data_IF_691375009768
#
_entry.id   IF_691375009768
#
_cell.length_a   1.000
_cell.length_b   1.000
_cell.length_c   1.000
_cell.angle_alpha   90.00
_cell.angle_beta   90.00
_cell.angle_gamma   90.00
#
_symmetry.space_group_name_H-M   'P 1'
#
loop_
_entity.id
_entity.type
_entity.pdbx_description
1 polymer ?
#
# COMPACT_ATOMS: atom_id res chain seq x y z
N UNK A 1 -13.22 7.20 -16.44
CA UNK A 1 -12.76 5.94 -15.51
C UNK A 1 -12.44 6.63 -14.60
N UNK A 2 -12.92 6.23 -13.82
CA UNK A 2 -12.57 6.60 -11.99
C UNK A 2 -12.11 5.23 -11.10
N UNK A 3 -10.45 4.95 -11.22
CA UNK A 3 -10.17 4.15 -10.54
C UNK A 3 -9.57 4.09 -9.06
N UNK A 4 -9.15 5.66 -8.43
CA UNK A 4 -8.55 5.98 -7.11
C UNK A 4 -9.46 5.37 -5.92
N UNK A 5 -10.33 5.95 -6.16
CA UNK A 5 -11.56 5.77 -4.88
C UNK A 5 -12.41 4.38 -4.88
N UNK A 6 -12.19 3.95 -6.12
CA UNK A 6 -13.91 3.16 -6.59
C UNK A 6 -13.50 1.57 -6.87
N UNK A 7 -12.24 1.78 -7.24
CA UNK A 7 -11.77 -0.24 -7.73
C UNK A 7 -12.08 -1.07 -6.52
N UNK A 8 -12.96 -0.96 -5.33
CA UNK A 8 -13.19 -2.05 -4.63
C UNK A 8 -14.84 -1.68 -4.93
N UNK A 9 -15.69 -0.38 -4.78
CA UNK A 9 -17.05 -0.50 -4.89
C UNK A 9 -17.61 -0.61 -6.45
N UNK A 10 -16.79 -0.18 -7.43
CA UNK A 10 -17.45 -0.55 -9.01
C UNK A 10 -16.32 -1.41 -9.54
N UNK A 11 -15.43 -2.30 -9.23
CA UNK A 11 -14.96 -3.26 -9.60
C UNK A 11 -14.84 -4.18 -8.89
N UNK A 12 -15.40 -4.46 -8.03
CA UNK A 12 -15.39 -5.79 -6.42
C UNK A 12 -13.81 -6.54 -6.58
N UNK A 13 -12.78 -5.35 -6.68
CA UNK A 13 -11.82 -5.81 -6.37
C UNK A 13 -11.08 -5.94 -4.97
N UNK A 14 -10.87 -7.35 -4.82
CA UNK A 14 -10.67 -7.46 -3.37
C UNK A 14 -9.54 -6.90 -2.31
N UNK A 15 -8.33 -6.69 -3.64
CA UNK A 15 -7.16 -5.62 -2.94
C UNK A 15 -7.05 -4.71 -4.54
N UNK A 16 -7.41 -3.54 -4.38
CA UNK A 16 -6.61 -2.62 -4.87
C UNK A 16 -5.05 -2.15 -5.31
N UNK A 17 -4.50 -2.11 -6.53
CA UNK A 17 -2.76 -1.80 -6.31
C UNK A 17 -2.81 -0.96 -6.38
N UNK A 18 -1.95 -0.17 -6.49
CA UNK A 18 -1.40 1.02 -7.74
C UNK A 18 0.26 1.08 -7.57
N UNK A 19 0.89 0.82 -8.93
CA UNK A 19 2.17 0.92 -8.89
C UNK A 19 2.82 1.98 -10.06
N UNK A 20 3.89 2.67 -8.92
CA UNK A 20 4.26 3.88 -9.66
C UNK A 20 5.73 3.63 -9.63
N UNK A 21 6.28 4.40 -10.25
CA UNK A 21 8.13 4.36 -10.60
C UNK A 21 8.63 5.21 -9.68
N UNK A 22 7.86 5.87 -8.94
CA UNK A 22 7.67 6.90 -8.39
C UNK A 22 7.04 7.17 -6.98
N UNK A 23 7.76 8.27 -6.18
CA UNK A 23 6.89 8.29 -4.44
C UNK A 23 5.60 8.62 -4.72
N UNK A 24 4.68 8.11 -3.66
CA UNK A 24 3.60 8.81 -3.36
C UNK A 24 3.60 10.06 -2.62
N UNK A 25 3.27 10.98 -2.70
CA UNK A 25 2.84 12.57 -1.81
C UNK A 25 2.25 12.33 -1.12
N UNK A 26 2.42 12.57 0.36
CA UNK A 26 1.76 12.12 1.46
C UNK A 26 0.19 12.45 1.14
N UNK A 27 -0.46 13.02 0.62
CA UNK A 27 -2.10 13.73 0.60
C UNK A 27 -2.44 12.19 -0.39
N UNK A 28 -1.43 11.91 -1.33
CA UNK A 28 -1.83 10.28 -2.73
C UNK A 28 -2.14 9.37 -1.11
N UNK A 29 -1.02 9.36 0.28
CA UNK A 29 -0.85 8.38 0.77
C UNK A 29 -2.24 8.16 2.09
N UNK A 30 -2.25 9.22 2.29
CA UNK A 30 -3.96 9.58 2.53
C UNK A 30 -4.92 9.04 2.29
N UNK A 31 -5.13 9.48 0.87
CA UNK A 31 -6.19 8.88 0.29
C UNK A 31 -5.93 7.73 -0.19
N UNK A 32 -4.58 6.93 -0.07
CA UNK A 32 -5.19 5.83 -0.71
C UNK A 32 -5.76 4.61 1.38
N UNK A 33 -4.62 5.00 1.98
CA UNK A 33 -5.25 4.65 3.38
C UNK A 33 -6.49 4.41 3.75
N UNK A 34 -7.29 5.68 3.36
CA UNK A 34 -8.68 5.68 3.43
C UNK A 34 -9.30 4.94 2.29
N UNK A 35 -9.02 4.56 1.55
CA UNK A 35 -9.64 3.52 0.33
C UNK A 35 -9.42 2.36 -0.04
N UNK A 36 -8.71 1.96 1.37
CA UNK A 36 -7.99 0.68 1.41
C UNK A 36 -6.97 0.48 -0.19
N UNK A 37 -6.51 1.12 -0.55
CA UNK A 37 -5.07 1.01 -2.08
C UNK A 37 -4.25 0.62 -1.24
N UNK A 38 -3.46 -0.25 -1.65
CA UNK A 38 -2.17 -0.76 -1.68
C UNK A 38 -1.07 -0.08 -2.76
N UNK A 39 -0.30 0.69 -1.92
CA UNK A 39 0.67 1.60 -3.32
C UNK A 39 1.98 0.89 -3.33
N UNK A 40 2.48 0.49 -3.85
CA UNK A 40 4.10 0.12 -4.32
C UNK A 40 4.50 1.45 -5.02
N UNK A 41 5.18 2.33 -4.76
CA UNK A 41 6.65 3.15 -5.38
C UNK A 41 7.65 2.41 -5.99
N UNK A 42 8.73 3.30 -5.97
CA UNK A 42 9.72 2.89 -6.48
C UNK A 42 10.88 1.84 -5.47
N UNK A 43 10.56 2.25 -4.50
CA UNK A 43 11.44 1.77 -3.30
C UNK A 43 10.44 -0.30 -3.26
N UNK A 44 9.02 -0.12 -2.69
CA UNK A 44 8.65 -1.22 -3.06
C UNK A 44 8.74 -2.09 -4.64
N UNK A 45 8.80 -1.06 -5.47
CA UNK A 45 8.70 -1.95 -6.99
C UNK A 45 10.49 -2.96 -7.21
N UNK A 46 11.40 -1.90 -6.81
CA UNK A 46 12.75 -2.54 -6.55
C UNK A 46 12.26 -4.59 -5.95
N UNK A 47 11.97 -4.32 -4.84
CA UNK A 47 11.60 -5.32 -3.77
C UNK A 47 11.28 -6.65 -5.06
N UNK A 48 9.77 -6.27 -5.57
CA UNK A 48 8.86 -6.93 -6.72
C UNK A 48 9.66 -7.24 -7.45
N UNK A 49 10.67 -6.62 -8.46
CA UNK A 49 11.49 -6.62 -9.38
C UNK A 49 12.28 -7.89 -8.36
N UNK A 50 12.63 -7.94 -7.49
CA UNK A 50 13.70 -8.95 -7.40
C UNK A 50 13.42 -9.86 -6.44
N UNK A 51 12.09 -10.59 -6.79
CA UNK A 51 11.05 -11.52 -6.81
C UNK A 51 10.58 -11.79 -5.90
N UNK A 52 10.24 -10.20 -4.42
CA UNK A 52 9.38 -10.39 -3.66
C UNK A 52 8.16 -10.61 -4.08
N UNK A 53 7.51 -11.30 -3.37
CA UNK A 53 5.65 -11.41 -4.07
C UNK A 53 4.60 -10.51 -4.03
N UNK A 54 4.19 -10.16 -5.30
CA UNK A 54 3.27 -9.14 -4.59
C UNK A 54 1.99 -9.49 -3.64
N UNK A 55 2.18 -10.72 -3.03
CA UNK A 55 1.12 -11.16 -1.80
C UNK A 55 1.84 -10.54 -0.69
N UNK A 56 3.15 -10.77 -0.72
CA UNK A 56 4.16 -10.20 0.31
C UNK A 56 3.73 -8.56 0.85
N UNK A 57 3.84 -7.91 -0.06
CA UNK A 57 3.91 -6.69 -0.56
C UNK A 57 2.76 -6.18 0.30
N UNK A 58 1.24 -6.77 -0.58
CA UNK A 58 0.58 -6.61 0.17
C UNK A 58 0.44 -7.30 1.34
N UNK A 59 0.67 -7.96 1.83
CA UNK A 59 0.45 -8.29 3.74
C UNK A 59 1.34 -6.78 4.58
N UNK A 60 2.60 -6.70 3.81
CA UNK A 60 3.17 -5.69 4.58
C UNK A 60 2.64 -4.08 4.44
N UNK A 61 1.79 -3.99 3.51
CA UNK A 61 1.35 -2.42 3.19
C UNK A 61 -0.15 -2.42 4.35
N UNK A 62 -0.50 -3.71 4.17
CA UNK A 62 -1.70 -3.65 5.13
C UNK A 62 -1.37 -3.87 7.07
N UNK A 63 -0.01 -4.63 6.92
CA UNK A 63 0.66 -4.29 8.28
C UNK A 63 1.27 -2.36 8.45
N UNK A 64 1.30 -2.10 7.56
CA UNK A 64 1.67 -0.35 7.40
C UNK A 64 0.41 0.58 8.33
N UNK A 65 -1.04 0.08 7.11
CA UNK A 65 -2.14 0.25 7.69
C UNK A 65 -2.95 0.17 8.88
N UNK A 66 -2.03 -1.25 9.88
CA UNK A 66 -2.70 -1.56 10.96
C UNK A 66 -2.26 -0.80 11.60
N UNK A 67 -2.72 -0.12 12.26
CA UNK A 67 -2.06 0.71 13.38
C UNK A 67 -0.45 1.80 13.70
N UNK A 68 -0.44 3.02 13.26
CA UNK A 68 0.99 3.40 14.16
C UNK A 68 0.36 3.47 15.05
N UNK A 69 1.00 1.70 16.05
CA UNK A 69 1.09 1.78 17.04
C UNK A 69 2.96 1.81 17.29
N UNK A 70 3.85 3.07 17.33
CA UNK A 70 4.96 2.77 18.05
C UNK A 70 5.14 1.66 18.52
N UNK A 71 6.30 0.91 17.96
CA UNK A 71 6.83 -0.22 18.66
C UNK A 71 7.42 1.02 19.43
N UNK A 72 7.31 0.51 20.71
CA UNK A 72 8.08 1.30 21.98
C UNK A 72 9.20 0.18 22.19
N UNK A 73 10.67 0.81 21.80
CA UNK A 73 11.46 -0.11 22.33
C UNK A 73 11.50 -0.63 23.76
N UNK A 74 11.38 -1.46 23.56
CA UNK A 74 11.64 -2.63 24.88
C UNK A 74 12.97 -1.69 26.20
N UNK A 75 12.73 -1.58 26.93
CA UNK A 75 13.80 -1.49 28.00
C UNK A 75 13.68 -2.58 29.29
N UNK A 76 15.37 -2.91 28.61
CA UNK A 76 15.89 -3.80 30.08
C UNK A 76 16.31 -2.94 31.44
#
# INVERSE_FOLDING_TARGET
MTFNGTARAEHGADVPVFVASCVFTHPARDFAARHGLCLIDVDLLGFWNSGTTLSSLVELDIGRSGTNRKLSPDHD
#
